data_IF_779856120469
#
_entry.id   IF_779856120469
#
_cell.length_a   1.000
_cell.length_b   1.000
_cell.length_c   1.000
_cell.angle_alpha   90.00
_cell.angle_beta   90.00
_cell.angle_gamma   90.00
#
_symmetry.space_group_name_H-M   'P 1'
#
loop_
_entity.id
_entity.type
_entity.pdbx_description
1 polymer ?
2 water ?
#
# COMPACT_ATOMS: atom_id res chain seq x y z
N UNK A 1 15.23 -6.57 -4.54
CA UNK A 1 13.98 -7.38 -4.50
C UNK A 1 13.23 -7.30 -5.83
N UNK A 2 12.83 -8.45 -6.36
CA UNK A 2 12.09 -8.49 -7.61
C UNK A 2 10.63 -8.13 -7.32
N UNK A 3 10.19 -7.01 -7.87
CA UNK A 3 8.83 -6.52 -7.64
C UNK A 3 7.79 -7.00 -8.65
N UNK A 4 8.20 -7.93 -9.51
CA UNK A 4 7.29 -8.46 -10.53
C UNK A 4 5.95 -8.88 -9.95
N UNK A 5 5.97 -9.54 -8.80
CA UNK A 5 4.74 -10.01 -8.17
C UNK A 5 4.23 -9.13 -7.04
N UNK A 6 4.74 -7.91 -6.93
CA UNK A 6 4.31 -6.99 -5.88
C UNK A 6 3.74 -5.70 -6.45
N UNK A 7 2.43 -5.68 -6.72
CA UNK A 7 1.71 -4.53 -7.28
C UNK A 7 1.79 -3.27 -6.42
N UNK A 8 1.80 -2.12 -7.08
CA UNK A 8 1.85 -0.84 -6.40
C UNK A 8 0.52 -0.68 -5.66
N UNK A 9 0.56 -0.30 -4.38
CA UNK A 9 -0.69 -0.13 -3.62
C UNK A 9 -1.63 0.82 -4.36
N UNK A 10 -1.07 1.95 -4.79
CA UNK A 10 -1.85 2.94 -5.51
C UNK A 10 -2.46 2.42 -6.79
N UNK A 11 -1.73 1.52 -7.47
CA UNK A 11 -2.22 0.94 -8.72
C UNK A 11 -3.41 0.03 -8.46
N UNK A 12 -3.33 -0.73 -7.37
CA UNK A 12 -4.41 -1.65 -7.02
C UNK A 12 -5.67 -0.84 -6.71
N UNK A 13 -5.51 0.26 -5.99
CA UNK A 13 -6.66 1.09 -5.66
C UNK A 13 -7.25 1.64 -6.96
N UNK A 14 -6.40 2.19 -7.82
CA UNK A 14 -6.88 2.75 -9.08
C UNK A 14 -7.55 1.68 -9.93
N UNK A 15 -6.99 0.48 -9.92
CA UNK A 15 -7.57 -0.61 -10.69
C UNK A 15 -8.98 -0.90 -10.19
N UNK A 16 -9.16 -0.83 -8.87
CA UNK A 16 -10.46 -1.07 -8.26
C UNK A 16 -11.45 0.03 -8.66
N UNK A 17 -10.98 1.28 -8.66
CA UNK A 17 -11.83 2.40 -9.03
C UNK A 17 -12.25 2.29 -10.49
N UNK A 18 -11.35 1.80 -11.34
CA UNK A 18 -11.68 1.65 -12.75
C UNK A 18 -12.81 0.63 -12.92
N UNK A 19 -12.74 -0.47 -12.18
CA UNK A 19 -13.76 -1.51 -12.26
C UNK A 19 -15.11 -1.04 -11.73
N UNK A 20 -15.08 -0.09 -10.80
CA UNK A 20 -16.30 0.45 -10.21
C UNK A 20 -16.83 1.68 -10.95
N UNK A 21 -16.03 2.23 -11.86
CA UNK A 21 -16.41 3.43 -12.62
C UNK A 21 -16.55 4.61 -11.66
N UNK A 22 -15.60 4.72 -10.73
CA UNK A 22 -15.57 5.78 -9.72
C UNK A 22 -14.39 6.73 -9.95
N UNK A 23 -14.66 8.04 -9.89
CA UNK A 23 -13.62 9.05 -10.11
C UNK A 23 -12.77 9.31 -8.87
N UNK A 24 -11.66 10.02 -9.06
CA UNK A 24 -10.78 10.33 -7.95
C UNK A 24 -11.49 11.11 -6.84
N UNK A 25 -12.22 12.16 -7.21
CA UNK A 25 -12.92 12.94 -6.20
C UNK A 25 -14.07 12.20 -5.54
N UNK A 26 -14.68 11.25 -6.25
CA UNK A 26 -15.77 10.47 -5.68
C UNK A 26 -15.16 9.51 -4.67
N UNK A 27 -13.97 9.01 -5.00
CA UNK A 27 -13.23 8.12 -4.12
C UNK A 27 -12.83 8.93 -2.88
N UNK A 28 -12.32 10.13 -3.08
CA UNK A 28 -11.91 10.99 -1.96
C UNK A 28 -13.10 11.24 -1.02
N UNK A 29 -14.24 11.61 -1.60
CA UNK A 29 -15.45 11.88 -0.83
C UNK A 29 -15.89 10.64 -0.05
N UNK A 30 -15.82 9.48 -0.70
CA UNK A 30 -16.22 8.23 -0.07
C UNK A 30 -15.31 7.86 1.10
N UNK A 31 -14.04 8.24 1.02
CA UNK A 31 -13.04 7.96 2.04
C UNK A 31 -12.98 9.05 3.11
N UNK A 32 -13.71 10.13 2.88
CA UNK A 32 -13.69 11.30 3.75
C UNK A 32 -12.26 11.84 3.89
N UNK A 33 -11.59 11.96 2.74
CA UNK A 33 -10.23 12.51 2.67
C UNK A 33 -10.22 13.58 1.58
N UNK A 34 -9.28 14.52 1.66
CA UNK A 34 -9.22 15.57 0.65
C UNK A 34 -8.75 15.01 -0.68
N UNK A 35 -9.16 15.63 -1.80
CA UNK A 35 -8.74 15.14 -3.11
C UNK A 35 -7.22 15.03 -3.23
N UNK A 36 -6.49 15.97 -2.64
CA UNK A 36 -5.03 15.94 -2.70
C UNK A 36 -4.49 14.68 -2.02
N UNK A 37 -5.08 14.33 -0.88
CA UNK A 37 -4.68 13.14 -0.13
C UNK A 37 -4.96 11.91 -0.98
N UNK A 38 -6.11 11.90 -1.64
CA UNK A 38 -6.47 10.77 -2.49
C UNK A 38 -5.45 10.63 -3.63
N UNK A 39 -5.09 11.75 -4.25
CA UNK A 39 -4.12 11.72 -5.34
C UNK A 39 -2.78 11.12 -4.92
N UNK A 40 -2.26 11.56 -3.78
CA UNK A 40 -0.98 11.06 -3.28
C UNK A 40 -1.04 9.56 -3.04
N UNK A 41 -2.16 9.09 -2.50
CA UNK A 41 -2.34 7.68 -2.21
C UNK A 41 -2.33 6.86 -3.50
N UNK A 42 -3.04 7.35 -4.51
CA UNK A 42 -3.13 6.66 -5.79
C UNK A 42 -1.82 6.67 -6.58
N UNK A 43 -1.10 7.79 -6.54
CA UNK A 43 0.16 7.91 -7.27
C UNK A 43 1.37 7.41 -6.49
N UNK A 44 1.14 7.03 -5.23
CA UNK A 44 2.23 6.52 -4.42
C UNK A 44 3.13 7.57 -3.80
N UNK A 45 2.77 8.84 -3.92
CA UNK A 45 3.57 9.91 -3.35
C UNK A 45 3.42 9.94 -1.83
N UNK A 46 2.56 9.06 -1.33
CA UNK A 46 2.31 8.94 0.10
C UNK A 46 2.07 7.46 0.36
N UNK A 47 2.77 6.91 1.35
CA UNK A 47 2.63 5.50 1.68
C UNK A 47 1.25 5.19 2.25
N UNK A 48 0.81 3.95 2.07
CA UNK A 48 -0.48 3.51 2.56
C UNK A 48 -0.28 3.18 4.04
N UNK A 49 -0.86 4.01 4.90
CA UNK A 49 -0.74 3.88 6.35
C UNK A 49 -1.84 3.02 6.96
N UNK A 50 -1.69 2.64 8.24
CA UNK A 50 -2.71 1.82 8.89
C UNK A 50 -4.07 2.52 8.84
N UNK A 51 -4.07 3.84 8.99
CA UNK A 51 -5.30 4.61 8.93
C UNK A 51 -5.97 4.43 7.57
N UNK A 52 -5.18 4.51 6.51
CA UNK A 52 -5.70 4.35 5.17
C UNK A 52 -6.12 2.92 4.90
N UNK A 53 -5.41 1.96 5.49
CA UNK A 53 -5.75 0.55 5.30
C UNK A 53 -7.13 0.27 5.87
N UNK A 54 -7.43 0.85 7.03
CA UNK A 54 -8.74 0.66 7.66
C UNK A 54 -9.84 1.27 6.79
N UNK A 55 -9.62 2.49 6.32
CA UNK A 55 -10.62 3.14 5.47
C UNK A 55 -10.82 2.37 4.16
N UNK A 56 -9.73 1.92 3.54
CA UNK A 56 -9.82 1.17 2.29
C UNK A 56 -10.59 -0.15 2.46
N UNK A 57 -10.45 -0.78 3.62
CA UNK A 57 -11.13 -2.04 3.87
C UNK A 57 -12.64 -1.84 3.81
N UNK A 58 -13.11 -0.69 4.29
CA UNK A 58 -14.53 -0.38 4.29
C UNK A 58 -15.02 0.09 2.92
N UNK A 59 -14.33 1.09 2.36
CA UNK A 59 -14.70 1.70 1.09
C UNK A 59 -14.48 0.88 -0.18
N UNK A 60 -13.37 0.16 -0.25
CA UNK A 60 -13.07 -0.65 -1.43
C UNK A 60 -13.36 -2.12 -1.16
N UNK A 61 -12.78 -2.63 -0.08
CA UNK A 61 -12.97 -4.02 0.28
C UNK A 61 -11.73 -4.68 0.87
N UNK A 62 -11.82 -5.99 1.05
CA UNK A 62 -10.75 -6.80 1.62
C UNK A 62 -10.50 -6.39 3.08
N UNK A 63 -9.37 -6.81 3.64
CA UNK A 63 -9.06 -6.50 5.03
C UNK A 63 -7.97 -5.44 5.16
N UNK A 64 -7.90 -4.77 6.32
CA UNK A 64 -6.87 -3.74 6.51
C UNK A 64 -5.48 -4.35 6.34
N UNK A 65 -5.31 -5.59 6.79
CA UNK A 65 -4.01 -6.24 6.68
C UNK A 65 -3.62 -6.49 5.22
N UNK A 66 -4.59 -6.78 4.36
CA UNK A 66 -4.29 -7.01 2.95
C UNK A 66 -3.67 -5.77 2.34
N UNK A 67 -4.27 -4.61 2.63
CA UNK A 67 -3.77 -3.35 2.10
C UNK A 67 -2.38 -3.03 2.66
N UNK A 68 -2.17 -3.32 3.94
CA UNK A 68 -0.87 -3.07 4.54
C UNK A 68 0.17 -4.01 3.94
N UNK A 69 -0.24 -5.25 3.67
CA UNK A 69 0.68 -6.22 3.07
C UNK A 69 1.21 -5.66 1.75
N UNK A 70 0.33 -5.04 0.97
CA UNK A 70 0.74 -4.46 -0.30
C UNK A 70 1.82 -3.40 -0.09
N UNK A 71 1.63 -2.55 0.91
CA UNK A 71 2.58 -1.50 1.22
C UNK A 71 3.88 -2.07 1.79
N UNK A 72 3.76 -3.08 2.64
CA UNK A 72 4.94 -3.69 3.25
C UNK A 72 5.94 -4.20 2.22
N UNK A 73 5.44 -4.78 1.13
CA UNK A 73 6.32 -5.29 0.09
C UNK A 73 7.24 -4.18 -0.39
N UNK A 74 6.68 -3.00 -0.63
CA UNK A 74 7.49 -1.88 -1.09
C UNK A 74 8.33 -1.25 0.01
N UNK A 75 7.82 -1.26 1.24
CA UNK A 75 8.60 -0.69 2.34
C UNK A 75 9.79 -1.62 2.61
N UNK A 76 9.58 -2.92 2.40
CA UNK A 76 10.64 -3.89 2.60
C UNK A 76 11.70 -3.75 1.51
N UNK A 77 11.25 -3.52 0.28
CA UNK A 77 12.16 -3.36 -0.85
C UNK A 77 13.05 -2.14 -0.65
N UNK A 78 12.49 -1.07 -0.09
CA UNK A 78 13.25 0.14 0.16
C UNK A 78 14.27 -0.09 1.27
N UNK A 79 13.81 -0.66 2.38
CA UNK A 79 14.67 -0.93 3.53
C UNK A 79 15.83 -1.85 3.15
N UNK A 80 15.56 -2.77 2.23
CA UNK A 80 16.58 -3.71 1.78
C UNK A 80 17.83 -3.01 1.27
N UNK A 81 17.64 -1.87 0.62
CA UNK A 81 18.75 -1.10 0.06
C UNK A 81 19.62 -0.45 1.13
N UNK A 82 19.08 -0.32 2.34
CA UNK A 82 19.82 0.33 3.42
C UNK A 82 20.17 -0.59 4.59
N UNK A 83 19.68 -1.82 4.57
CA UNK A 83 19.97 -2.76 5.65
C UNK A 83 21.09 -3.71 5.24
N UNK A 84 22.01 -3.97 6.16
CA UNK A 84 23.14 -4.86 5.89
C UNK A 84 22.96 -6.16 6.69
N UNK A 85 22.69 -7.26 6.00
CA UNK A 85 22.54 -8.56 6.67
C UNK A 85 23.62 -9.52 6.20
N UNK A 86 24.62 -8.98 5.50
CA UNK A 86 25.71 -9.78 4.95
C UNK A 86 26.49 -10.62 5.95
N UNK A 87 26.56 -10.18 7.20
CA UNK A 87 27.32 -10.91 8.21
C UNK A 87 26.43 -11.60 9.24
N UNK A 88 25.12 -11.39 9.13
CA UNK A 88 24.18 -11.97 10.08
C UNK A 88 23.98 -13.46 9.86
N UNK A 89 23.78 -14.19 10.96
CA UNK A 89 23.59 -15.64 10.88
C UNK A 89 22.43 -16.06 11.78
N UNK A 90 21.70 -17.09 11.34
CA UNK A 90 20.57 -17.63 12.09
C UNK A 90 21.05 -18.19 13.42
N UNK A 91 20.36 -17.84 14.50
CA UNK A 91 20.73 -18.34 15.81
C UNK A 91 20.23 -19.78 15.90
N UNK A 92 21.00 -20.63 16.57
CA UNK A 92 20.63 -22.03 16.78
C UNK A 92 20.62 -22.25 18.29
N UNK A 93 19.92 -23.28 18.74
CA UNK A 93 19.83 -23.57 20.17
C UNK A 93 21.21 -23.62 20.84
N UNK A 94 21.38 -22.82 21.90
CA UNK A 94 22.63 -22.76 22.64
C UNK A 94 22.58 -23.55 23.95
#
# INVERSE_FOLDING_TARGET
MKMANHPRPGDIIQESLDELNVSLREFARAMEIAPSTASRLLTGKAALTPEMAIKLSVVIGSSPQMWLNLQNAWSLAEAEKTVDVSRLRRLVTQ
#
